data_IF_542565923244
#
_entry.id   IF_542565923244
#
_cell.length_a   1.000
_cell.length_b   1.000
_cell.length_c   1.000
_cell.angle_alpha   90.00
_cell.angle_beta   90.00
_cell.angle_gamma   90.00
#
_symmetry.space_group_name_H-M   'P 1'
#
loop_
_entity.id
_entity.type
_entity.pdbx_description
1 polymer ?
#
# COMPACT_ATOMS: atom_id res chain seq x y z
N UNK A 1 -5.88 -23.92 -16.18
CA UNK A 1 -4.94 -22.50 -16.15
C UNK A 1 -5.03 -22.21 -14.52
N UNK A 2 -3.87 -21.93 -14.02
CA UNK A 2 -4.63 -21.55 -12.68
C UNK A 2 -4.70 -20.21 -12.91
N UNK A 3 -6.01 -19.77 -11.57
CA UNK A 3 -6.45 -18.69 -11.29
C UNK A 3 -5.36 -17.38 -11.04
N UNK A 4 -5.48 -16.62 -12.04
CA UNK A 4 -4.82 -15.17 -11.47
C UNK A 4 -5.33 -14.20 -10.89
N UNK A 5 -6.53 -14.78 -9.73
CA UNK A 5 -6.84 -14.01 -8.84
C UNK A 5 -6.32 -15.24 -7.68
N UNK A 6 -5.83 -14.39 -6.60
CA UNK A 6 -5.55 -15.09 -5.45
C UNK A 6 -6.92 -15.84 -4.56
N UNK A 7 -6.34 -16.38 -3.96
CA UNK A 7 -7.49 -17.00 -2.82
C UNK A 7 -7.48 -15.93 -1.71
N UNK A 8 -8.01 -15.57 -0.46
CA UNK A 8 -8.01 -15.14 0.60
C UNK A 8 -7.82 -15.94 1.83
N UNK A 9 -7.64 -17.31 1.62
CA UNK A 9 -7.28 -18.35 2.92
C UNK A 9 -6.21 -17.35 3.66
N UNK A 10 -5.22 -16.78 3.97
CA UNK A 10 -4.68 -16.54 4.82
C UNK A 10 -5.13 -15.19 5.33
N UNK A 11 -5.73 -14.27 4.54
CA UNK A 11 -6.49 -13.30 5.52
C UNK A 11 -8.14 -13.94 6.42
N UNK A 12 -8.20 -15.11 6.02
CA UNK A 12 -9.48 -15.49 6.84
C UNK A 12 -8.83 -16.21 7.95
N UNK A 13 -7.61 -16.98 7.97
CA UNK A 13 -6.85 -17.47 8.71
C UNK A 13 -6.17 -16.81 10.03
N UNK A 14 -5.87 -15.58 9.51
CA UNK A 14 -5.27 -14.28 10.35
C UNK A 14 -6.85 -13.40 11.13
N UNK A 15 -8.05 -13.36 10.08
CA UNK A 15 -9.45 -12.74 10.96
C UNK A 15 -9.61 -13.61 12.14
N UNK A 16 -9.67 -15.22 12.10
CA UNK A 16 -9.86 -16.28 12.67
C UNK A 16 -8.79 -16.14 14.75
N UNK A 17 -7.50 -15.85 14.23
CA UNK A 17 -6.41 -16.02 15.11
C UNK A 17 -6.67 -14.64 15.92
N UNK A 18 -6.69 -13.07 15.35
CA UNK A 18 -6.28 -11.57 16.12
C UNK A 18 -7.49 -11.21 16.37
N UNK A 19 -7.63 -10.75 17.70
CA UNK A 19 -8.66 -10.02 18.36
C UNK A 19 -8.96 -8.95 18.01
N UNK A 20 -10.56 -8.59 17.37
CA UNK A 20 -10.75 -7.66 16.34
C UNK A 20 -10.56 -6.20 16.74
N UNK A 21 -9.97 -5.91 18.14
CA UNK A 21 -9.11 -5.06 19.02
C UNK A 21 -7.80 -4.12 18.58
N UNK A 22 -7.00 -5.62 17.88
CA UNK A 22 -5.44 -5.55 17.94
C UNK A 22 -5.68 -5.04 16.01
N UNK A 23 -6.29 -5.81 15.11
CA UNK A 23 -6.56 -5.20 13.78
C UNK A 23 -7.01 -4.11 13.84
N UNK A 24 -7.85 -3.23 14.65
CA UNK A 24 -8.58 -2.21 14.70
C UNK A 24 -7.19 -0.90 15.06
N UNK A 25 -6.30 -1.24 16.17
CA UNK A 25 -5.58 -0.63 16.56
C UNK A 25 -4.32 -0.02 15.78
N UNK A 26 -3.87 -1.17 14.66
CA UNK A 26 -2.81 -1.50 13.71
C UNK A 26 -3.46 -1.32 12.05
N UNK A 27 -4.71 -0.56 12.03
CA UNK A 27 -5.57 0.29 10.94
C UNK A 27 -5.47 -0.93 9.78
N UNK A 28 -5.46 -2.41 10.13
CA UNK A 28 -5.42 -3.35 8.97
C UNK A 28 -6.77 -3.85 8.60
N UNK A 29 -6.93 -3.27 7.22
CA UNK A 29 -7.67 -3.43 6.32
C UNK A 29 -7.56 -4.23 4.93
N UNK A 30 -8.35 -5.64 4.59
CA UNK A 30 -8.06 -6.75 3.97
C UNK A 30 -8.55 -6.20 2.43
N UNK A 31 -7.61 -6.37 1.72
CA UNK A 31 -7.56 -6.25 -0.10
C UNK A 31 -8.28 -7.03 -0.25
N UNK A 32 -9.75 -6.81 -1.41
CA UNK A 32 -10.60 -8.52 -1.49
C UNK A 32 -9.73 -8.65 -2.97
N UNK A 33 -9.63 -10.48 -3.28
CA UNK A 33 -8.65 -10.49 -4.09
C UNK A 33 -9.27 -10.14 -5.47
N UNK A 34 -10.00 -9.54 -5.86
CA UNK A 34 -10.35 -8.95 -7.03
C UNK A 34 -9.95 -7.75 -7.69
N UNK A 35 -10.01 -6.91 -6.23
CA UNK A 35 -8.98 -5.53 -6.20
C UNK A 35 -7.33 -5.81 -6.46
N UNK A 36 -6.69 -6.94 -5.40
CA UNK A 36 -5.78 -7.55 -5.76
C UNK A 36 -5.28 -8.06 -6.80
N UNK A 37 -6.10 -8.98 -7.53
CA UNK A 37 -5.72 -8.51 -9.39
C UNK A 37 -5.61 -7.17 -10.43
N UNK A 38 -6.49 -6.60 -10.09
CA UNK A 38 -6.35 -5.32 -10.73
C UNK A 38 -5.39 -4.41 -10.11
N UNK A 39 -5.07 -4.49 -9.01
CA UNK A 39 -3.61 -3.77 -8.68
C UNK A 39 -2.07 -3.99 -9.59
N UNK A 40 -2.48 -5.63 -9.38
CA UNK A 40 -1.10 -6.66 -10.00
C UNK A 40 -1.38 -6.12 -11.18
N UNK A 41 -2.36 -6.16 -12.36
CA UNK A 41 -2.92 -6.18 -13.32
C UNK A 41 -1.91 -4.98 -14.17
N UNK A 42 -2.06 -3.57 -13.42
CA UNK A 42 -1.75 -2.35 -13.63
C UNK A 42 -0.03 -2.19 -13.72
N UNK A 43 0.51 -2.73 -12.21
CA UNK A 43 1.99 -2.63 -11.88
C UNK A 43 2.41 -3.78 -13.10
N UNK A 44 2.02 -4.84 -13.55
CA UNK A 44 2.16 -5.75 -14.82
C UNK A 44 2.34 -4.91 -15.87
N UNK A 45 1.99 -4.24 -16.33
CA UNK A 45 2.21 -3.61 -17.44
C UNK A 45 3.37 -2.63 -17.53
N UNK A 46 4.22 -2.21 -16.58
CA UNK A 46 5.69 -2.12 -16.67
C UNK A 46 6.64 -3.17 -16.64
N UNK A 47 6.44 -4.04 -16.86
CA UNK A 47 7.05 -5.69 -17.22
C UNK A 47 8.24 -5.29 -15.23
N UNK A 48 7.80 -5.50 -14.80
CA UNK A 48 8.56 -5.47 -13.11
C UNK A 48 9.57 -6.53 -13.07
N UNK A 49 10.81 -6.38 -13.01
CA UNK A 49 11.89 -7.36 -12.43
C UNK A 49 11.65 -7.31 -11.00
N UNK A 50 11.95 -5.98 -10.29
CA UNK A 50 11.44 -6.04 -8.61
C UNK A 50 10.74 -5.33 -8.51
N UNK A 51 9.59 -6.15 -7.45
CA UNK A 51 8.56 -5.39 -6.45
C UNK A 51 8.06 -5.10 -5.43
N UNK A 52 7.95 -4.12 -4.79
CA UNK A 52 7.56 -3.71 -3.52
C UNK A 52 6.39 -3.93 -3.09
N UNK A 53 5.96 -4.53 -1.78
CA UNK A 53 4.80 -4.75 -1.12
C UNK A 53 5.35 -3.95 0.12
N UNK A 54 4.89 -3.19 0.77
CA UNK A 54 5.31 -1.71 2.17
C UNK A 54 4.54 -2.37 3.10
N UNK A 55 3.35 -2.87 2.91
CA UNK A 55 2.33 -2.97 4.27
C UNK A 55 1.75 -4.49 3.63
N UNK A 56 2.41 -5.57 3.46
CA UNK A 56 1.85 -6.82 3.08
C UNK A 56 1.16 -7.63 3.60
N UNK A 57 0.94 -7.28 4.71
CA UNK A 57 -0.37 -7.86 5.95
C UNK A 57 -0.51 -9.55 5.60
N UNK A 58 -1.36 -10.10 5.14
CA UNK A 58 -1.71 -11.37 5.16
C UNK A 58 -0.74 -11.95 3.62
N UNK A 59 -0.86 -11.13 2.86
CA UNK A 59 0.01 -11.28 1.41
C UNK A 59 -1.02 -11.34 0.28
N UNK A 60 -1.97 -11.15 -0.16
CA UNK A 60 -2.83 -11.05 -1.15
C UNK A 60 -2.87 -10.30 -1.87
N UNK A 61 -2.00 -9.19 -1.67
CA UNK A 61 -1.28 -8.36 -2.67
C UNK A 61 -0.51 -8.41 -3.62
N UNK A 62 0.97 -8.84 -2.49
CA UNK A 62 1.98 -9.89 -2.68
C UNK A 62 2.14 -11.30 -3.40
N UNK A 63 0.51 -11.82 -3.29
CA UNK A 63 0.46 -13.22 -3.84
C UNK A 63 -0.05 -12.62 -5.59
N UNK A 64 -0.94 -11.89 -5.71
CA UNK A 64 -1.93 -11.01 -6.82
C UNK A 64 -0.37 -11.01 -8.06
N UNK A 65 0.45 -10.08 -6.90
CA UNK A 65 1.52 -9.56 -7.75
C UNK A 65 2.58 -10.51 -8.73
N UNK A 66 2.64 -11.38 -7.74
CA UNK A 66 3.90 -12.77 -7.98
C UNK A 66 2.94 -13.61 -9.19
N UNK A 67 1.31 -13.88 -9.50
CA UNK A 67 0.58 -14.16 -10.31
C UNK A 67 0.80 -13.65 -11.43
N UNK A 68 1.06 -12.10 -11.41
CA UNK A 68 1.07 -11.50 -12.64
C UNK A 68 2.65 -11.56 -13.52
N UNK A 69 3.21 -11.37 -12.39
CA UNK A 69 4.85 -11.09 -12.61
C UNK A 69 5.48 -12.62 -12.46
N UNK A 70 5.87 -13.73 -12.48
CA UNK A 70 6.66 -14.92 -11.80
C UNK A 70 7.47 -14.79 -11.79
N UNK A 71 8.45 -14.21 -12.75
CA UNK A 71 9.70 -13.90 -12.56
C UNK A 71 9.91 -12.67 -11.69
N UNK A 72 9.75 -11.96 -11.13
CA UNK A 72 9.90 -10.95 -10.70
C UNK A 72 10.19 -11.24 -9.22
N UNK A 73 11.39 -10.40 -8.73
CA UNK A 73 11.43 -10.38 -7.16
C UNK A 73 10.63 -9.81 -6.47
N UNK A 74 10.57 -9.72 -4.82
CA UNK A 74 9.52 -9.59 -4.34
C UNK A 74 9.59 -9.15 -3.11
N UNK A 75 10.01 -7.67 -2.98
CA UNK A 75 10.34 -7.62 -1.19
C UNK A 75 8.99 -7.16 -0.57
N UNK A 76 8.45 -7.56 0.46
CA UNK A 76 7.41 -7.21 1.29
C UNK A 76 7.43 -6.90 2.57
N UNK A 77 7.16 -5.72 3.13
CA UNK A 77 7.33 -5.79 4.41
C UNK A 77 6.00 -5.39 5.52
N UNK A 78 6.59 -6.19 6.98
CA UNK A 78 5.62 -5.78 7.30
C UNK A 78 5.97 -5.83 9.11
N UNK A 79 5.17 -5.01 9.51
CA UNK A 79 5.72 -4.89 11.47
C UNK A 79 5.08 -6.14 12.39
N UNK A 80 4.04 -6.36 12.29
CA UNK A 80 3.24 -6.86 13.10
C UNK A 80 3.46 -8.62 13.23
N UNK A 81 4.47 -8.99 13.77
CA UNK A 81 4.65 -10.34 13.86
C UNK A 81 3.60 -11.67 14.00
N UNK A 82 2.77 -10.99 14.31
CA UNK A 82 0.95 -11.48 14.54
C UNK A 82 0.32 -11.98 13.35
N UNK A 83 0.39 -11.28 12.54
CA UNK A 83 -0.20 -11.43 11.19
C UNK A 83 0.65 -12.38 9.99
N UNK A 84 2.09 -12.38 9.91
CA UNK A 84 2.83 -13.74 9.93
C UNK A 84 2.78 -14.75 10.40
N UNK A 85 1.94 -15.07 11.08
CA UNK A 85 2.23 -16.33 11.96
C UNK A 85 1.02 -17.04 10.69
N UNK A 86 0.04 -16.05 10.14
CA UNK A 86 -0.87 -16.74 9.41
C UNK A 86 -0.37 -16.12 7.43
N UNK A 87 0.01 -15.49 7.39
CA UNK A 87 0.55 -14.53 5.89
C UNK A 87 0.80 -15.97 5.23
N UNK A 88 0.79 -15.75 3.96
CA UNK A 88 1.33 -16.60 2.50
C UNK A 88 1.79 -15.46 1.93
N UNK A 89 3.19 -15.54 1.93
CA UNK A 89 3.82 -14.65 0.85
C UNK A 89 3.95 -14.63 -0.43
N UNK A 90 3.70 -15.69 -0.62
CA UNK A 90 3.99 -16.12 -2.13
C UNK A 90 4.98 -16.45 -2.90
N UNK A 91 6.38 -16.62 -1.58
CA UNK A 91 7.57 -16.37 -2.46
C UNK A 91 8.38 -14.80 -2.40
N UNK A 92 7.87 -14.19 -1.34
CA UNK A 92 8.57 -12.74 -1.47
C UNK A 92 9.65 -13.15 -0.21
N UNK A 93 10.44 -12.12 -0.26
CA UNK A 93 11.52 -11.55 0.64
C UNK A 93 10.88 -10.92 1.82
N UNK A 94 10.08 -11.38 2.66
CA UNK A 94 9.34 -10.68 3.65
C UNK A 94 10.52 -10.19 5.21
N UNK A 95 10.35 -8.87 5.18
CA UNK A 95 11.26 -8.12 5.78
C UNK A 95 10.43 -7.85 7.67
N UNK A 96 10.45 -8.24 8.36
CA UNK A 96 9.69 -7.97 9.74
C UNK A 96 10.48 -6.69 10.30
N UNK A 97 10.16 -5.23 9.53
CA UNK A 97 10.42 -3.96 9.96
C UNK A 97 9.14 -3.00 9.53
N UNK A 98 9.18 -1.72 10.35
CA UNK A 98 8.70 -1.07 9.98
C UNK A 98 8.91 -0.07 8.38
N UNK A 99 8.36 -0.10 7.42
CA UNK A 99 8.78 0.07 5.70
C UNK A 99 8.75 1.96 6.39
N UNK A 100 8.25 2.67 6.90
CA UNK A 100 8.60 3.90 6.99
C UNK A 100 9.74 4.07 7.42
N UNK A 101 10.31 3.55 8.99
CA UNK A 101 11.79 3.32 9.12
C UNK A 101 13.16 2.91 8.06
N UNK A 102 12.41 1.73 7.18
CA UNK A 102 13.24 1.29 6.17
C UNK A 102 14.20 1.87 5.42
N UNK A 103 15.45 1.63 4.68
CA UNK A 103 16.16 2.17 3.84
C UNK A 103 15.76 2.82 2.82
N UNK A 104 15.83 3.43 1.87
CA UNK A 104 15.84 3.84 0.16
C UNK A 104 16.32 2.91 -0.31
N UNK A 105 15.35 2.10 -1.31
CA UNK A 105 15.96 1.45 -2.44
C UNK A 105 14.82 1.76 -3.67
N UNK A 106 15.01 1.25 -4.93
CA UNK A 106 14.41 1.25 -5.61
C UNK A 106 13.82 0.25 -6.33
N UNK A 107 12.69 0.37 -6.65
CA UNK A 107 11.60 -0.58 -7.23
C UNK A 107 10.60 -0.28 -8.67
N UNK A 108 10.94 -1.42 -9.60
CA UNK A 108 10.03 -1.32 -10.60
C UNK A 108 8.73 -1.67 -10.53
N UNK A 109 7.94 -1.99 -9.79
CA UNK A 109 6.56 -2.33 -9.25
C UNK A 109 6.46 -2.00 -8.22
N UNK A 110 5.36 -1.37 -7.47
CA UNK A 110 4.81 -1.28 -6.22
C UNK A 110 3.14 -1.63 -5.66
N UNK A 111 2.82 -2.56 -5.10
CA UNK A 111 1.61 -2.97 -4.54
C UNK A 111 1.23 -2.21 -3.39
N UNK A 112 0.47 -1.94 -3.21
CA UNK A 112 0.27 -1.56 -1.36
C UNK A 112 -1.65 -1.28 -1.27
N UNK A 113 -1.27 -1.69 -0.17
CA UNK A 113 -2.66 -1.11 0.92
C UNK A 113 -2.15 -0.78 2.43
N UNK A 114 -1.97 0.48 2.57
CA UNK A 114 -0.99 1.09 3.57
C UNK A 114 -1.91 1.21 5.04
N UNK A 115 -1.33 0.88 5.93
CA UNK A 115 -2.49 1.64 7.31
C UNK A 115 -3.47 2.35 7.44
N UNK A 116 -4.47 2.23 8.32
CA UNK A 116 -5.22 3.52 8.13
C UNK A 116 -5.84 3.59 9.23
N UNK A 117 -4.68 4.57 9.69
CA UNK A 117 -4.17 5.57 10.75
C UNK A 117 -4.19 6.97 11.07
N UNK A 118 -4.93 7.58 11.47
CA UNK A 118 -5.36 9.10 11.65
C UNK A 118 -3.91 9.61 12.26
N UNK A 119 -4.58 11.02 12.23
CA UNK A 119 -3.04 11.59 12.65
C UNK A 119 -2.95 11.95 13.90
N UNK A 120 -3.84 11.66 14.19
CA UNK A 120 -4.25 12.38 16.04
C UNK A 120 -3.70 10.73 16.74
N UNK A 121 -3.87 9.58 16.57
CA UNK A 121 -3.45 8.47 16.71
C UNK A 121 -1.76 8.29 16.39
N UNK A 122 -1.18 8.95 15.43
CA UNK A 122 0.54 8.63 15.20
C UNK A 122 0.66 9.68 16.52
N UNK A 123 2.21 8.70 17.32
CA UNK A 123 3.10 9.35 18.40
C UNK A 123 4.58 9.20 17.38
N UNK A 124 5.10 10.19 17.62
CA UNK A 124 6.84 10.42 17.53
C UNK A 124 6.73 10.15 15.90
N UNK A 125 5.87 10.70 15.01
CA UNK A 125 6.01 10.71 13.46
C UNK A 125 6.70 11.46 12.91
N UNK A 126 6.75 12.61 13.55
CA UNK A 126 7.47 14.37 13.10
C UNK A 126 8.75 13.96 12.46
N UNK A 127 9.84 13.23 12.27
CA UNK A 127 11.29 13.53 11.98
C UNK A 127 11.33 12.67 10.89
N UNK A 128 10.84 11.22 10.85
CA UNK A 128 10.63 10.45 10.11
C UNK A 128 9.24 10.89 8.76
N UNK A 129 8.18 12.14 8.96
CA UNK A 129 7.50 12.89 8.02
C UNK A 129 8.31 13.65 7.28
N UNK A 130 9.23 14.41 8.03
CA UNK A 130 9.68 15.76 7.75
C UNK A 130 11.08 15.14 6.35
N UNK A 131 11.54 13.74 6.78
CA UNK A 131 12.77 13.05 5.88
C UNK A 131 11.72 12.86 4.76
N UNK A 132 10.86 11.87 4.51
CA UNK A 132 9.98 11.50 3.53
C UNK A 132 9.78 12.58 2.94
N UNK A 133 9.18 13.84 3.33
CA UNK A 133 8.63 14.80 2.56
C UNK A 133 9.82 16.28 2.42
N UNK A 134 10.91 15.73 2.87
CA UNK A 134 12.33 16.34 1.54
C UNK A 134 12.79 15.79 0.59
N UNK A 135 12.31 14.37 0.71
CA UNK A 135 13.19 13.70 -0.55
C UNK A 135 11.93 13.53 -1.53
N UNK A 136 10.61 14.19 -1.07
CA UNK A 136 9.84 14.45 -2.17
C UNK A 136 9.50 15.34 -2.39
N UNK A 137 10.09 16.69 -2.23
CA UNK A 137 9.80 18.04 -2.67
C UNK A 137 8.36 18.14 -1.81
N UNK A 138 8.04 17.93 -1.17
CA UNK A 138 6.84 18.10 -0.71
C UNK A 138 6.64 17.99 0.68
N UNK A 139 6.30 18.93 1.82
CA UNK A 139 5.98 18.86 3.17
C UNK A 139 5.05 18.33 3.42
N UNK A 140 4.94 17.29 4.19
CA UNK A 140 3.87 16.54 4.66
C UNK A 140 3.17 16.84 5.59
N UNK A 141 1.77 17.18 5.45
CA UNK A 141 1.52 17.99 6.92
C UNK A 141 1.14 17.26 8.13
N UNK A 142 1.42 17.77 9.24
CA UNK A 142 1.46 17.07 10.51
C UNK A 142 -0.21 16.40 10.79
N UNK A 143 -1.26 16.62 9.83
CA UNK A 143 -2.62 16.62 9.83
C UNK A 143 -2.85 15.34 8.98
N UNK A 144 -2.27 14.85 8.10
CA UNK A 144 -2.03 13.63 7.21
C UNK A 144 -2.01 12.66 8.25
N UNK A 145 -3.00 11.88 7.63
CA UNK A 145 -2.78 10.45 7.86
C UNK A 145 -1.93 9.16 7.55
N UNK A 146 -1.79 8.58 7.97
CA UNK A 146 -0.48 7.75 7.75
C UNK A 146 0.16 7.27 6.61
N UNK A 147 -1.12 6.87 5.69
CA UNK A 147 -1.65 6.36 4.40
C UNK A 147 -0.63 7.18 3.26
N UNK A 148 -0.80 8.50 4.03
CA UNK A 148 -0.02 9.90 2.93
C UNK A 148 1.55 9.59 3.15
N UNK A 149 1.97 9.29 4.30
CA UNK A 149 3.52 8.65 4.46
C UNK A 149 4.05 8.02 3.58
N UNK A 150 3.33 6.27 3.61
CA UNK A 150 3.49 5.73 2.81
C UNK A 150 3.25 5.83 1.14
N UNK A 151 2.44 6.28 0.83
CA UNK A 151 2.11 6.78 -0.64
C UNK A 151 3.59 7.41 -1.08
N UNK A 152 3.63 8.37 -0.24
CA UNK A 152 4.56 9.91 -0.80
C UNK A 152 6.25 9.16 -1.06
N UNK A 153 6.37 8.12 0.57
CA UNK A 153 7.79 7.07 0.08
C UNK A 153 7.47 6.18 -1.13
N UNK A 154 6.59 5.73 -0.77
CA UNK A 154 6.61 4.43 -2.14
C UNK A 154 6.29 4.92 -3.47
N UNK A 155 6.10 6.06 -3.76
CA UNK A 155 6.00 6.54 -4.81
C UNK A 155 7.38 7.12 -5.38
N UNK A 156 7.94 8.32 -4.18
CA UNK A 156 9.23 8.36 -4.34
C UNK A 156 10.80 6.87 -4.50
N UNK A 157 10.15 5.71 -4.13
CA UNK A 157 10.97 4.69 -4.62
C UNK A 157 10.96 3.91 -5.73
N UNK A 158 9.82 4.61 -6.55
CA UNK A 158 9.70 4.01 -8.21
C UNK A 158 10.65 4.53 -8.90
N UNK A 159 11.36 3.12 -10.07
CA UNK A 159 12.32 3.83 -10.68
C UNK A 159 11.50 4.49 -11.96
N UNK A 160 12.39 5.65 -12.23
CA UNK A 160 11.57 6.20 -13.86
C UNK A 160 10.56 5.24 -14.64
N UNK A 161 9.49 4.98 -14.93
CA UNK A 161 8.55 4.22 -15.96
C UNK A 161 8.06 3.28 -14.78
N UNK A 162 8.55 3.08 -14.03
CA UNK A 162 7.95 2.14 -13.17
C UNK A 162 6.56 2.40 -12.52
N UNK A 163 5.82 1.62 -12.22
CA UNK A 163 4.47 1.52 -11.95
C UNK A 163 4.18 1.75 -10.46
N UNK A 164 3.20 1.68 -9.71
CA UNK A 164 2.60 1.68 -8.75
C UNK A 164 0.82 1.53 -8.62
N UNK A 165 0.27 0.82 -7.68
CA UNK A 165 -0.86 0.98 -7.26
C UNK A 165 -1.38 0.80 -6.29
N UNK A 166 -1.68 1.95 -5.61
CA UNK A 166 -1.62 2.35 -4.21
C UNK A 166 -3.43 2.31 -3.90
N UNK A 167 -3.88 1.50 -3.21
CA UNK A 167 -5.38 1.54 -2.03
C UNK A 167 -5.66 2.08 -0.87
N UNK A 168 -5.97 3.17 -0.83
CA UNK A 168 -6.23 4.29 0.21
C UNK A 168 -7.87 4.60 0.11
N UNK A 169 -8.14 5.02 1.69
CA UNK A 169 -9.24 5.68 1.47
C UNK A 169 -9.76 6.49 1.20
N UNK A 170 -10.74 7.33 0.06
CA UNK A 170 -11.59 7.82 -0.35
C UNK A 170 -11.31 9.33 -0.38
N UNK A 171 -11.48 9.69 1.30
CA UNK A 171 -11.44 10.91 1.76
C UNK A 171 -10.24 11.73 1.67
N UNK A 172 -9.15 11.28 0.87
CA UNK A 172 -8.07 12.15 0.92
C UNK A 172 -8.56 12.98 -0.52
N UNK A 173 -9.74 12.85 -0.90
CA UNK A 173 -9.97 13.93 -2.12
C UNK A 173 -10.79 15.02 -1.89
N UNK A 174 -11.33 15.05 0.10
CA UNK A 174 -11.97 16.25 0.39
C UNK A 174 -10.89 16.89 1.62
N UNK A 175 -9.87 16.42 1.93
CA UNK A 175 -8.91 16.47 3.35
C UNK A 175 -8.06 18.07 3.30
N UNK A 176 -8.46 18.69 3.63
CA UNK A 176 -7.25 19.99 3.80
C UNK A 176 -6.13 19.76 3.99
N UNK A 177 -5.93 18.98 4.20
CA UNK A 177 -4.33 18.74 4.07
C UNK A 177 -3.95 17.98 2.87
N UNK A 178 -4.91 17.93 1.91
CA UNK A 178 -4.85 17.59 0.56
C UNK A 178 -4.37 18.45 -0.48
N UNK A 179 -4.34 19.35 -0.46
CA UNK A 179 -3.53 20.01 -1.88
C UNK A 179 -1.91 20.24 -2.07
N UNK A 180 -1.52 19.94 -0.80
CA UNK A 180 0.02 19.54 -1.22
C UNK A 180 0.29 18.21 -2.17
N UNK A 181 -0.77 17.03 -1.28
CA UNK A 181 -0.73 15.76 -1.64
C UNK A 181 -1.26 15.36 -2.86
N UNK A 182 -1.95 16.31 -3.71
CA UNK A 182 -2.39 16.60 -4.94
C UNK A 182 -1.21 17.09 -6.09
N UNK A 183 -0.51 17.60 -5.41
CA UNK A 183 0.33 18.61 -6.38
C UNK A 183 1.63 17.78 -6.06
N UNK A 184 2.06 16.79 -5.31
CA UNK A 184 2.83 15.54 -5.63
C UNK A 184 2.15 14.82 -6.38
N UNK A 185 1.35 14.35 -6.32
CA UNK A 185 0.63 13.31 -7.28
C UNK A 185 0.63 13.77 -8.77
N UNK A 186 0.22 15.06 -8.64
CA UNK A 186 0.21 15.41 -10.57
C UNK A 186 1.40 15.37 -11.07
N UNK A 187 2.71 15.95 -9.74
CA UNK A 187 4.09 16.44 -10.42
C UNK A 187 4.54 14.52 -10.13
N UNK A 188 6.00 15.02 -9.57
CA UNK A 188 6.55 13.93 -8.69
C UNK A 188 6.22 12.27 -8.67
N UNK A 189 4.71 12.53 -7.81
CA UNK A 189 4.13 11.61 -7.65
C UNK A 189 3.53 10.60 -8.82
N UNK A 190 3.59 11.15 -10.10
CA UNK A 190 3.10 10.59 -11.44
C UNK A 190 2.00 9.96 -11.24
N UNK A 191 0.75 10.30 -10.73
CA UNK A 191 -0.58 9.83 -10.72
C UNK A 191 -1.02 9.92 -12.03
N UNK A 192 -1.89 8.12 -12.43
CA UNK A 192 -2.37 8.38 -14.27
C UNK A 192 -3.69 8.26 -14.16
N UNK A 193 -4.20 7.43 -13.00
CA UNK A 193 -5.99 7.54 -13.07
C UNK A 193 -6.19 7.08 -11.51
N UNK A 194 -6.94 7.76 -10.78
CA UNK A 194 -8.22 7.28 -9.98
C UNK A 194 -9.22 6.47 -9.93
N UNK A 195 -8.95 5.04 -9.61
CA UNK A 195 -10.45 4.23 -9.47
C UNK A 195 -11.23 4.68 -8.18
N UNK A 196 -12.92 5.46 -8.01
CA UNK A 196 -13.49 5.56 -7.14
C UNK A 196 -14.29 4.22 -7.13
N UNK A 197 -14.07 4.13 -5.91
CA UNK A 197 -15.66 2.80 -5.19
C UNK A 197 -16.80 3.85 -4.47
N UNK A 198 -17.67 4.24 -5.31
CA UNK A 198 -18.74 4.60 -4.51
C UNK A 198 -19.34 3.51 -3.55
N UNK A 199 -19.08 2.76 -3.52
CA UNK A 199 -20.22 1.86 -2.12
C UNK A 199 -19.24 1.71 -1.16
N UNK A 200 -20.11 1.72 0.10
CA UNK A 200 -19.28 1.81 1.47
C UNK A 200 -18.88 0.05 2.06
N UNK A 201 -19.12 -0.80 1.04
CA UNK A 201 -18.76 -1.99 1.27
C UNK A 201 -17.71 -2.55 0.30
N UNK A 202 -16.69 -1.91 -0.02
CA UNK A 202 -15.65 -2.35 -0.54
C UNK A 202 -14.31 -3.17 0.63
N UNK A 203 -14.71 -2.71 1.64
CA UNK A 203 -14.29 -3.55 2.88
C UNK A 203 -15.55 -3.67 3.64
N UNK A 204 -15.70 -4.97 4.49
CA UNK A 204 -16.54 -5.24 4.94
C UNK A 204 -16.99 -4.42 6.55
N UNK A 205 -15.67 -3.84 6.52
CA UNK A 205 -15.39 -3.06 8.30
C UNK A 205 -14.88 -1.49 7.93
N UNK A 206 -15.28 -1.06 6.81
CA UNK A 206 -15.10 0.11 6.36
C UNK A 206 -15.87 1.51 6.50
N UNK A 207 -15.64 2.39 7.50
CA UNK A 207 -16.86 3.25 7.26
C UNK A 207 -16.46 4.28 5.88
N UNK A 208 -15.96 4.22 5.27
CA UNK A 208 -15.21 5.37 4.53
C UNK A 208 -15.26 4.93 3.00
N UNK A 209 -15.50 5.21 2.03
CA UNK A 209 -15.14 4.91 0.14
C UNK A 209 -13.53 4.79 0.15
N UNK A 210 -13.44 3.84 -0.34
CA UNK A 210 -12.17 3.07 -1.11
C UNK A 210 -11.47 3.53 -2.77
N UNK A 211 -10.18 3.84 -2.47
CA UNK A 211 -9.86 4.34 -3.78
C UNK A 211 -8.33 3.70 -4.62
N UNK A 212 -8.38 3.86 -5.82
CA UNK A 212 -7.52 2.91 -5.91
C UNK A 212 -6.11 4.50 -6.77
N UNK A 213 -4.89 4.45 -6.07
CA UNK A 213 -3.92 5.45 -7.28
C UNK A 213 -3.42 4.67 -8.02
N UNK A 214 -3.15 4.58 -9.69
CA UNK A 214 -2.42 3.75 -10.26
C UNK A 214 -1.34 5.42 -11.01
N UNK A 215 -0.58 5.14 -10.27
CA UNK A 215 0.74 5.91 -10.43
C UNK A 215 1.92 5.41 -11.61
N UNK A 216 2.66 5.97 -12.34
CA UNK A 216 3.63 5.80 -13.00
C UNK A 216 4.58 6.98 -13.08
N UNK A 217 5.56 6.55 -12.49
CA UNK A 217 7.13 7.19 -12.08
C UNK A 217 7.56 8.29 -13.62
N UNK A 218 7.58 9.80 -13.92
CA UNK A 218 7.93 10.62 -14.98
C UNK A 218 9.01 9.92 -15.38
#
# INVERSE_FOLDING_TARGET
>A
MASLIPDAQAEVDYAALAEPYHRKALGQFFTPPRLAALMADWVAGADPALILDPAMGAGVLTRAALARCPDARMVAYECDPAILRAADAGGAEVRQEDFLRAGWEDYDGVVMNPPYIRHRELRDHGALRAEIGAMAGYAIPKSANLYVDFVVKAACQLRRGGRGAFLIPGEWMGANFARGFKQFLLGPGGLQQVVLFSQRHVFDDALTTASILLVQRP
#
